data_IF_308212774063
#
_entry.id   IF_308212774063
#
_cell.length_a   1.000
_cell.length_b   1.000
_cell.length_c   1.000
_cell.angle_alpha   90.00
_cell.angle_beta   90.00
_cell.angle_gamma   90.00
#
_symmetry.space_group_name_H-M   'P 1'
#
loop_
_entity.id
_entity.type
_entity.pdbx_description
1 polymer ?
#
# COMPACT_ATOMS: atom_id res chain seq x y z
N UNK A 1 -2.25 13.12 -26.12
CA UNK A 1 -2.97 13.20 -24.34
C UNK A 1 -1.47 13.37 -23.63
N UNK A 2 -0.93 13.70 -22.38
CA UNK A 2 0.17 13.22 -21.23
C UNK A 2 -0.48 12.87 -20.22
N UNK A 3 -0.37 11.34 -20.13
CA UNK A 3 -1.13 10.81 -18.79
C UNK A 3 -0.50 11.34 -17.80
N UNK A 4 -0.78 11.14 -16.80
CA UNK A 4 -0.47 10.99 -15.43
C UNK A 4 0.45 9.46 -15.15
N UNK A 5 1.47 9.44 -14.42
CA UNK A 5 2.05 8.20 -13.53
C UNK A 5 0.95 6.98 -13.30
N UNK A 6 -0.52 7.54 -12.87
CA UNK A 6 -1.25 6.39 -12.26
C UNK A 6 -1.79 6.18 -13.46
N UNK A 7 -1.86 6.64 -14.36
CA UNK A 7 -3.00 6.45 -16.01
C UNK A 7 -2.43 5.23 -16.35
N UNK A 8 -0.53 5.34 -16.32
CA UNK A 8 0.10 4.82 -17.43
C UNK A 8 0.53 3.29 -16.15
N UNK A 9 0.65 3.31 -14.96
CA UNK A 9 0.92 2.28 -14.28
C UNK A 9 -0.38 1.49 -14.40
N UNK A 10 -1.81 1.85 -13.60
CA UNK A 10 -3.19 1.02 -14.33
C UNK A 10 -3.40 0.41 -15.93
N UNK A 11 -2.76 1.54 -16.46
CA UNK A 11 -2.91 1.14 -17.88
C UNK A 11 -2.02 -0.29 -18.42
N UNK A 12 -0.63 -0.23 -17.75
CA UNK A 12 -0.09 -1.67 -17.86
C UNK A 12 -0.69 -2.39 -17.30
N UNK A 13 -0.92 -2.43 -15.91
CA UNK A 13 -1.53 -3.64 -14.91
C UNK A 13 -2.81 -3.99 -15.75
N UNK A 14 -3.66 -3.14 -16.14
CA UNK A 14 -5.14 -3.30 -16.81
C UNK A 14 -4.53 -4.41 -18.21
N UNK A 15 -3.64 -4.19 -18.90
CA UNK A 15 -3.46 -4.39 -20.33
C UNK A 15 -3.69 -3.74 -21.25
N UNK A 16 -4.55 -2.45 -20.90
CA UNK A 16 -5.29 -1.53 -21.73
C UNK A 16 -4.77 -0.29 -21.56
N UNK A 17 -5.52 0.90 -22.53
CA UNK A 17 -5.48 2.00 -21.76
C UNK A 17 -6.51 2.66 -20.73
N UNK A 18 -6.35 2.89 -20.36
CA UNK A 18 -7.59 3.57 -18.76
C UNK A 18 -7.55 4.93 -18.79
N UNK A 19 -8.15 5.63 -18.31
CA UNK A 19 -8.86 6.84 -18.17
C UNK A 19 -9.57 7.54 -16.72
N UNK A 20 -9.11 8.38 -16.19
CA UNK A 20 -9.90 8.72 -14.83
C UNK A 20 -11.63 8.37 -14.66
N UNK A 21 -12.07 7.35 -13.69
CA UNK A 21 -13.58 7.46 -13.80
C UNK A 21 -13.34 5.64 -14.21
N UNK A 22 -12.96 5.33 -14.93
CA UNK A 22 -13.08 3.70 -15.61
C UNK A 22 -12.83 2.91 -14.50
N UNK A 23 -13.69 2.04 -14.55
CA UNK A 23 -13.65 0.71 -13.46
C UNK A 23 -12.96 -0.42 -14.31
N UNK A 24 -11.64 -1.21 -13.88
CA UNK A 24 -11.19 -2.00 -14.41
C UNK A 24 -10.96 -3.24 -13.36
N UNK A 25 -9.80 -4.32 -13.91
CA UNK A 25 -9.33 -5.23 -13.47
C UNK A 25 -8.24 -5.35 -13.63
N UNK A 26 -7.03 -5.27 -12.73
CA UNK A 26 -5.76 -5.04 -12.84
C UNK A 26 -4.87 -6.23 -12.31
N UNK A 27 -3.61 -6.27 -12.83
CA UNK A 27 -2.93 -7.07 -11.85
C UNK A 27 -2.07 -6.53 -11.00
N UNK A 28 -1.99 -7.39 -9.81
CA UNK A 28 -0.62 -6.61 -8.89
C UNK A 28 0.31 -7.44 -8.74
N UNK A 29 1.55 -6.37 -8.57
CA UNK A 29 2.59 -6.75 -8.45
C UNK A 29 2.86 -7.21 -6.97
N UNK A 30 2.61 -6.55 -6.15
CA UNK A 30 2.39 -6.79 -4.84
C UNK A 30 1.33 -6.98 -3.84
N UNK A 31 1.29 -8.13 -3.28
CA UNK A 31 0.46 -7.92 -1.86
C UNK A 31 1.17 -8.29 -0.57
N UNK A 32 0.10 -7.53 0.32
CA UNK A 32 0.54 -7.38 1.89
C UNK A 32 -0.22 -7.78 3.43
N UNK A 33 -0.05 -7.99 3.83
CA UNK A 33 -0.94 -7.96 5.01
C UNK A 33 -0.17 -8.02 6.49
N UNK A 34 -0.20 -7.66 7.52
CA UNK A 34 0.23 -7.83 8.74
C UNK A 34 -0.45 -8.57 9.88
N UNK A 35 0.10 -9.07 10.89
CA UNK A 35 -0.45 -9.42 12.05
C UNK A 35 -2.06 -9.35 12.68
N UNK A 36 -2.07 -8.31 12.24
CA UNK A 36 -3.41 -7.61 12.57
C UNK A 36 -4.94 -7.65 11.68
N UNK A 37 -4.85 -7.87 10.76
CA UNK A 37 -5.18 -8.04 9.44
C UNK A 37 -5.07 -9.26 8.52
N UNK A 38 -4.03 -9.59 8.86
CA UNK A 38 -3.97 -11.09 8.36
C UNK A 38 -4.85 -12.34 8.60
N UNK A 39 -4.92 -12.22 9.88
CA UNK A 39 -5.84 -13.35 10.26
C UNK A 39 -7.27 -13.29 9.41
N UNK A 40 -7.66 -12.05 9.19
CA UNK A 40 -8.99 -12.13 8.17
C UNK A 40 -8.72 -12.43 6.90
N UNK A 41 -7.87 -11.81 6.32
CA UNK A 41 -7.66 -12.08 4.94
C UNK A 41 -7.18 -14.02 4.99
N UNK A 42 -6.57 -14.35 5.75
CA UNK A 42 -7.09 -16.02 5.65
C UNK A 42 -7.76 -16.71 5.94
N UNK A 43 -8.90 -15.88 7.11
CA UNK A 43 -10.14 -16.43 7.33
C UNK A 43 -11.00 -16.17 6.11
N UNK A 44 -10.95 -15.36 5.24
CA UNK A 44 -11.91 -15.20 4.04
C UNK A 44 -11.48 -16.30 3.19
N UNK A 45 -9.70 -16.41 3.04
CA UNK A 45 -9.31 -17.78 1.91
C UNK A 45 -9.69 -19.05 2.48
N UNK A 46 -10.07 -19.05 3.67
CA UNK A 46 -10.32 -20.78 3.93
C UNK A 46 -11.91 -20.90 3.82
N UNK A 47 -13.09 -19.77 3.84
CA UNK A 47 -14.17 -19.98 3.70
C UNK A 47 -14.52 -19.67 1.92
N UNK A 48 -13.45 -19.60 1.41
CA UNK A 48 -13.96 -19.31 -0.19
C UNK A 48 -13.28 -20.93 -0.53
N UNK A 49 -12.42 -21.52 0.41
CA UNK A 49 -12.16 -22.85 0.09
C UNK A 49 -10.55 -23.14 -0.90
N UNK A 50 -9.84 -22.18 -0.44
CA UNK A 50 -8.65 -21.69 -1.65
C UNK A 50 -7.75 -20.89 -0.68
N UNK A 51 -6.73 -21.50 -0.02
CA UNK A 51 -5.38 -21.25 0.65
C UNK A 51 -4.15 -21.55 -0.57
N UNK A 52 -4.52 -21.16 -1.76
CA UNK A 52 -3.69 -20.66 -2.92
C UNK A 52 -3.24 -19.46 -2.73
N UNK A 53 -1.66 -19.16 -3.01
CA UNK A 53 -1.01 -18.06 -2.97
C UNK A 53 -0.71 -17.95 -4.60
N UNK A 54 -1.20 -17.08 -5.26
CA UNK A 54 -0.76 -17.16 -7.03
C UNK A 54 0.31 -17.19 -6.93
N UNK A 55 1.60 -16.02 -6.07
CA UNK A 55 3.04 -16.49 -6.32
C UNK A 55 3.46 -15.75 -4.77
N UNK A 56 3.85 -16.86 -4.28
CA UNK A 56 4.52 -16.94 -2.79
C UNK A 56 5.73 -15.19 -3.11
N UNK A 57 6.30 -15.58 -3.98
CA UNK A 57 7.45 -14.25 -3.89
C UNK A 57 6.56 -12.66 -4.02
N UNK A 58 5.49 -12.91 -4.26
CA UNK A 58 5.08 -11.23 -4.65
C UNK A 58 3.72 -10.75 -3.21
N UNK A 59 3.78 -12.30 -2.18
CA UNK A 59 3.46 -11.74 -0.98
C UNK A 59 3.91 -11.51 0.36
N UNK A 60 4.07 -10.38 0.88
CA UNK A 60 4.69 -9.67 2.13
C UNK A 60 3.61 -9.96 3.18
N UNK A 61 4.48 -10.52 4.30
CA UNK A 61 4.23 -10.48 5.55
C UNK A 61 4.91 -9.79 6.64
N UNK A 62 4.45 -9.12 7.45
CA UNK A 62 5.18 -8.26 8.40
C UNK A 62 4.42 -8.33 9.57
N UNK A 63 4.69 -8.50 11.03
CA UNK A 63 4.58 -8.33 12.17
C UNK A 63 4.77 -7.11 12.82
N UNK A 64 3.91 -6.29 12.97
CA UNK A 64 4.50 -4.91 13.34
C UNK A 64 2.69 -4.13 14.15
N UNK A 65 2.03 -4.48 14.32
CA UNK A 65 1.02 -3.70 14.59
C UNK A 65 0.47 -4.33 16.52
N UNK A 66 0.58 -5.81 16.20
CA UNK A 66 0.72 -6.42 17.71
C UNK A 66 2.16 -7.17 18.26
N UNK A 67 2.94 -6.76 17.89
CA UNK A 67 4.18 -7.12 18.54
C UNK A 67 4.79 -6.44 19.14
N UNK A 68 5.53 -6.31 20.49
CA UNK A 68 4.86 -7.95 21.15
C UNK A 68 3.32 -8.23 21.12
N UNK A 69 2.63 -9.72 21.33
CA UNK A 69 1.42 -9.67 21.29
C UNK A 69 1.01 -8.97 22.39
N UNK A 70 -0.24 -8.65 22.85
CA UNK A 70 -0.62 -8.08 23.94
C UNK A 70 -1.22 -8.81 24.61
N UNK A 71 -1.62 -9.84 24.44
CA UNK A 71 -2.92 -10.86 25.26
C UNK A 71 -2.87 -12.46 24.48
N UNK A 72 -3.17 -13.02 25.00
CA UNK A 72 -2.99 -14.31 24.53
C UNK A 72 -4.05 -14.31 22.89
N UNK A 73 -5.24 -13.92 22.68
CA UNK A 73 -6.11 -13.57 21.52
C UNK A 73 -4.79 -13.16 20.60
N UNK A 74 -4.20 -12.41 20.45
CA UNK A 74 -3.00 -11.49 19.87
C UNK A 74 -1.88 -12.48 19.40
N UNK A 75 -1.69 -13.19 20.32
CA UNK A 75 -0.84 -14.48 20.02
C UNK A 75 -1.19 -15.93 19.27
N UNK A 76 -1.84 -15.69 19.45
CA UNK A 76 -3.31 -16.37 19.02
C UNK A 76 -2.91 -16.70 16.96
N UNK A 77 -3.72 -15.72 17.14
CA UNK A 77 -3.63 -14.64 15.77
C UNK A 77 -2.57 -14.88 15.34
N UNK A 78 -1.25 -14.19 15.90
CA UNK A 78 -0.05 -14.33 14.82
C UNK A 78 0.42 -16.04 15.03
N UNK A 79 0.38 -16.80 15.92
CA UNK A 79 -0.35 -18.29 15.63
C UNK A 79 -0.61 -19.10 14.46
N UNK A 80 -1.78 -18.90 14.28
CA UNK A 80 -2.26 -19.04 12.72
C UNK A 80 -1.18 -17.86 11.32
N UNK A 81 -1.29 -17.09 11.79
CA UNK A 81 -0.45 -16.52 10.44
C UNK A 81 0.85 -17.33 10.26
N UNK A 82 1.56 -17.37 11.22
CA UNK A 82 2.98 -17.84 11.27
C UNK A 82 2.72 -19.58 10.52
N UNK A 83 1.27 -20.65 11.24
CA UNK A 83 1.21 -21.50 10.31
C UNK A 83 0.61 -21.50 8.89
N UNK A 84 -0.07 -20.79 8.28
CA UNK A 84 -0.35 -20.15 7.26
C UNK A 84 1.38 -20.33 6.45
N UNK A 85 2.00 -19.40 6.82
CA UNK A 85 3.70 -18.82 6.22
C UNK A 85 4.38 -20.50 6.22
N UNK A 86 4.53 -21.30 6.96
CA UNK A 86 5.14 -22.14 7.32
C UNK A 86 4.28 -23.69 6.36
N UNK A 87 3.05 -23.44 6.05
CA UNK A 87 2.49 -24.70 5.46
C UNK A 87 2.91 -24.42 3.65
N UNK A 88 2.81 -23.11 3.37
CA UNK A 88 2.96 -22.35 2.20
C UNK A 88 4.06 -21.93 1.63
N UNK A 89 5.20 -22.47 2.46
CA UNK A 89 6.96 -21.74 2.74
C UNK A 89 6.94 -20.26 1.91
N UNK A 90 6.36 -19.49 2.54
CA UNK A 90 6.24 -18.00 2.09
C UNK A 90 7.40 -17.80 2.33
N UNK A 91 8.24 -17.21 1.62
CA UNK A 91 9.65 -16.73 1.74
C UNK A 91 10.02 -14.82 2.28
N UNK A 92 8.53 -14.46 2.03
CA UNK A 92 8.73 -13.28 2.40
C UNK A 92 8.14 -12.75 3.77
N UNK A 93 8.28 -13.31 5.05
CA UNK A 93 8.06 -13.32 6.08
C UNK A 93 8.24 -12.83 7.37
N UNK A 94 8.22 -11.60 7.68
CA UNK A 94 8.70 -11.19 8.71
C UNK A 94 8.26 -11.00 10.14
N UNK A 95 8.99 -11.81 11.20
CA UNK A 95 8.46 -11.59 12.22
C UNK A 95 8.35 -10.23 13.21
N UNK A 96 8.06 -10.78 14.44
CA UNK A 96 8.23 -9.38 15.49
C UNK A 96 9.63 -8.84 15.47
N UNK A 97 9.41 -7.81 15.66
CA UNK A 97 11.32 -7.20 15.92
C UNK A 97 12.01 -6.87 14.39
N UNK A 98 11.17 -6.93 13.10
CA UNK A 98 11.97 -6.83 12.03
C UNK A 98 11.93 -5.64 11.73
N UNK A 99 10.37 -4.68 11.61
CA UNK A 99 10.27 -3.65 11.23
C UNK A 99 8.26 -3.64 10.60
N UNK A 100 8.45 -2.17 10.66
CA UNK A 100 7.15 -1.87 10.42
C UNK A 100 6.94 -2.31 8.65
N UNK A 101 5.42 -2.88 8.24
CA UNK A 101 5.29 -2.88 7.07
C UNK A 101 5.57 -2.39 5.75
N UNK A 102 4.89 -0.87 6.18
CA UNK A 102 5.18 -0.06 4.89
C UNK A 102 6.84 0.58 4.83
N UNK A 103 7.29 0.40 5.87
CA UNK A 103 8.97 0.41 5.64
C UNK A 103 9.97 -0.52 5.23
N UNK A 104 9.23 -1.90 5.62
CA UNK A 104 10.07 -3.06 4.66
C UNK A 104 9.55 -3.34 3.48
N UNK A 105 8.36 -3.09 3.17
CA UNK A 105 7.79 -2.91 0.97
C UNK A 105 8.85 -1.91 0.72
N UNK A 106 8.47 -0.82 1.35
CA UNK A 106 9.42 0.44 0.32
C UNK A 106 11.27 -0.03 0.12
N UNK A 107 11.54 -0.46 0.96
CA UNK A 107 13.03 -0.51 1.44
C UNK A 107 13.60 -1.93 0.38
N UNK A 108 12.60 -2.80 0.34
CA UNK A 108 12.50 -4.30 -0.35
C UNK A 108 12.06 -4.72 -1.29
N UNK A 109 10.68 -4.30 -1.49
CA UNK A 109 9.80 -5.42 -2.21
C UNK A 109 9.17 -4.01 -3.24
N UNK A 110 9.20 -2.94 -3.14
CA UNK A 110 8.37 -2.23 -4.06
C UNK A 110 9.22 -1.33 -5.14
N UNK A 111 9.05 -1.39 -6.37
CA UNK A 111 10.08 -0.91 -7.37
C UNK A 111 8.55 0.46 -7.92
N UNK A 112 9.70 1.66 -8.13
CA UNK A 112 8.51 2.22 -9.47
C UNK A 112 7.94 1.80 -10.11
N UNK A 113 6.58 2.19 -10.49
CA UNK A 113 6.21 1.95 -11.41
C UNK A 113 5.02 0.62 -10.86
N UNK A 114 5.08 -0.45 -9.58
CA UNK A 114 4.39 -1.54 -9.64
C UNK A 114 2.68 -0.89 -9.06
N UNK A 115 2.17 -1.85 -8.73
CA UNK A 115 0.85 -2.05 -8.12
C UNK A 115 1.00 -2.52 -7.00
N UNK A 116 0.64 -2.29 -6.10
CA UNK A 116 0.89 -2.74 -4.39
C UNK A 116 -0.72 -3.05 -3.74
N UNK A 117 -1.16 -3.78 -3.61
CA UNK A 117 -1.97 -3.71 -2.18
C UNK A 117 -2.05 -4.82 -0.69
N UNK A 118 -2.43 -3.81 -0.19
CA UNK A 118 -2.52 -4.24 1.25
C UNK A 118 -3.67 -4.89 2.17
N UNK A 119 -3.86 -5.07 3.18
CA UNK A 119 -5.25 -5.03 4.20
C UNK A 119 -4.82 -4.12 5.25
N UNK A 120 -4.10 -3.04 4.88
CA UNK A 120 -3.89 -1.52 5.46
C UNK A 120 -3.87 0.02 4.99
N UNK A 121 -4.79 0.70 6.10
CA UNK A 121 -5.28 1.87 5.39
C UNK A 121 -3.70 1.93 4.66
N UNK A 122 -2.69 2.17 5.52
CA UNK A 122 -1.53 3.25 5.38
C UNK A 122 -0.35 2.67 4.30
N UNK A 123 -1.14 1.85 3.43
CA UNK A 123 -0.59 0.72 1.97
C UNK A 123 0.05 2.13 1.05
N UNK A 124 -0.66 3.40 0.74
CA UNK A 124 -0.38 4.32 0.02
C UNK A 124 1.07 5.09 0.34
N UNK A 125 1.22 4.20 1.20
CA UNK A 125 2.83 5.20 1.77
C UNK A 125 3.94 4.48 0.61
N UNK A 126 3.76 3.23 0.11
CA UNK A 126 4.49 2.63 -1.02
C UNK A 126 4.56 3.93 -2.20
N UNK A 127 3.28 4.60 -2.62
CA UNK A 127 3.14 5.91 -3.62
C UNK A 127 4.91 6.51 -3.25
N UNK A 128 5.36 6.96 -2.46
CA UNK A 128 6.23 7.38 -1.67
C UNK A 128 7.96 6.99 -3.09
N UNK A 129 7.84 5.88 -3.28
CA UNK A 129 8.51 5.09 -4.01
C UNK A 129 7.98 4.66 -5.91
N UNK A 130 7.25 5.73 -6.00
CA UNK A 130 6.34 6.03 -7.35
C UNK A 130 5.76 4.54 -7.51
N UNK A 131 4.80 3.35 -6.81
CA UNK A 131 3.99 2.87 -7.23
C UNK A 131 2.72 3.42 -6.79
N UNK A 132 1.76 2.56 -7.51
CA UNK A 132 0.18 2.71 -7.27
C UNK A 132 0.15 1.65 -6.04
N UNK A 133 -0.10 2.39 -4.91
CA UNK A 133 -1.04 2.10 -4.06
C UNK A 133 -2.02 2.26 -3.49
N UNK A 134 -2.63 0.74 -2.41
CA UNK A 134 -3.98 1.46 -2.18
C UNK A 134 -4.54 -0.02 -1.14
N UNK A 135 -4.52 0.19 -0.17
CA UNK A 135 -5.14 -0.33 1.09
C UNK A 135 -6.78 -0.67 0.49
N UNK A 136 -6.94 -2.61 0.95
CA UNK A 136 -7.75 -2.75 0.63
C UNK A 136 -8.71 -3.24 1.50
N UNK A 137 -10.02 -4.02 1.95
CA UNK A 137 -10.54 -4.90 3.03
C UNK A 137 -10.11 -6.23 2.49
N UNK A 138 -9.82 -7.44 4.21
CA UNK A 138 -9.55 -8.25 3.82
C UNK A 138 -9.98 -8.98 2.55
N UNK A 139 -11.56 -9.18 2.43
CA UNK A 139 -12.13 -10.06 1.51
C UNK A 139 -11.00 -9.23 -0.10
N UNK A 140 -11.03 -8.14 -0.63
CA UNK A 140 -10.11 -7.94 -1.40
C UNK A 140 -9.35 -8.23 -1.73
N UNK A 141 -7.98 -8.07 -0.48
CA UNK A 141 -6.74 -8.63 -0.16
C UNK A 141 -6.67 -10.22 -0.45
N UNK A 142 -7.77 -11.01 -0.04
CA UNK A 142 -7.78 -12.52 -0.15
C UNK A 142 -8.06 -12.95 -1.79
N UNK A 143 -9.37 -12.12 -2.38
CA UNK A 143 -9.12 -12.53 -3.07
C UNK A 143 -7.78 -12.23 -4.70
N UNK A 144 -6.96 -10.68 -3.93
CA UNK A 144 -5.46 -10.67 -4.85
C UNK A 144 -4.87 -11.95 -4.27
N UNK A 145 -4.71 -12.47 -2.95
CA UNK A 145 -3.73 -13.16 -2.78
C UNK A 145 -3.97 -14.80 -3.70
N UNK A 146 -5.19 -14.99 -4.05
CA UNK A 146 -5.03 -16.09 -4.63
C UNK A 146 -5.42 -15.87 -6.13
N UNK A 147 -5.82 -14.50 -6.92
CA UNK A 147 -5.36 -14.58 -8.00
C UNK A 147 -4.69 -13.72 -8.44
N UNK A 148 -3.93 -12.91 -7.72
CA UNK A 148 -2.85 -12.23 -8.57
C UNK A 148 -3.15 -10.89 -8.99
N UNK A 149 -5.19 -10.13 -8.94
CA UNK A 149 -5.70 -9.33 -9.40
C UNK A 149 -6.64 -8.67 -8.97
N UNK A 150 -6.94 -7.34 -9.05
CA UNK A 150 -7.69 -7.02 -8.47
C UNK A 150 -8.77 -5.76 -9.20
N UNK A 151 -10.01 -5.22 -8.75
CA UNK A 151 -10.42 -4.20 -9.40
C UNK A 151 -10.30 -2.75 -8.93
N UNK A 152 -10.19 -1.65 -9.79
CA UNK A 152 -10.03 -0.38 -9.49
C UNK A 152 -10.82 0.27 -10.16
N UNK A 153 -11.53 1.37 -9.49
CA UNK A 153 -11.66 2.34 -10.45
C UNK A 153 -10.55 3.72 -10.17
N UNK A 154 -10.20 4.14 -11.89
CA UNK A 154 -8.92 4.88 -12.15
C UNK A 154 -9.28 5.98 -11.49
N UNK A 155 -8.41 6.56 -10.36
CA UNK A 155 -8.73 7.53 -9.55
C UNK A 155 -8.34 9.10 -10.80
N UNK A 156 -9.38 10.67 -10.62
CA UNK A 156 -8.97 11.48 -10.85
C UNK A 156 -8.07 12.09 -10.67
N UNK A 157 -6.74 12.91 -10.85
CA UNK A 157 -5.64 13.17 -10.70
C UNK A 157 -5.80 14.47 -10.07
N UNK A 158 -5.13 14.79 -8.63
CA UNK A 158 -5.31 16.32 -8.24
C UNK A 158 -3.52 16.73 -8.52
N UNK A 159 -3.40 17.87 -9.13
CA UNK A 159 -1.77 18.52 -9.14
C UNK A 159 -2.08 19.89 -8.00
N UNK A 160 -1.05 19.65 -7.17
CA UNK A 160 -0.96 20.39 -6.47
C UNK A 160 0.67 20.88 -6.96
N UNK A 161 0.83 22.25 -6.77
CA UNK A 161 2.00 23.08 -7.28
C UNK A 161 2.36 23.57 -5.85
N UNK A 162 3.24 22.85 -5.31
CA UNK A 162 4.03 23.80 -4.40
C UNK A 162 5.09 25.07 -4.81
N UNK A 163 5.14 26.17 -4.05
CA UNK A 163 5.95 27.43 -4.27
C UNK A 163 6.63 28.47 -3.28
N UNK A 164 7.26 28.30 -3.87
CA UNK A 164 8.44 29.10 -2.88
C UNK A 164 9.52 28.13 -1.69
N UNK A 165 10.03 28.02 -1.01
CA UNK A 165 10.82 27.53 -0.40
C UNK A 165 9.91 27.56 1.56
N UNK A 166 10.04 26.06 2.25
CA UNK A 166 9.90 26.00 2.63
C UNK A 166 10.36 26.43 4.53
N UNK A 167 10.18 26.82 5.06
CA UNK A 167 10.46 27.56 6.22
C UNK A 167 11.89 26.43 6.97
N UNK A 168 12.39 27.30 8.15
CA UNK A 168 13.28 26.29 8.82
C UNK A 168 12.76 24.88 9.14
N UNK A 169 11.73 24.88 10.19
CA UNK A 169 11.13 23.80 10.90
C UNK A 169 10.12 23.12 9.97
N UNK A 170 9.54 23.86 8.84
CA UNK A 170 8.59 22.97 8.00
C UNK A 170 8.91 21.29 7.73
N UNK A 171 7.84 20.40 7.90
CA UNK A 171 8.34 18.85 7.18
C UNK A 171 7.38 18.57 6.76
N UNK A 172 7.32 17.80 5.93
CA UNK A 172 6.55 17.07 4.60
C UNK A 172 5.36 16.54 5.45
N UNK A 173 5.00 16.53 6.99
CA UNK A 173 3.94 16.31 7.60
C UNK A 173 2.83 17.62 7.50
N UNK A 174 3.77 18.96 8.02
CA UNK A 174 3.24 19.84 8.01
C UNK A 174 2.83 20.35 6.37
N UNK A 175 3.83 20.34 5.16
CA UNK A 175 2.83 20.34 4.02
C UNK A 175 2.08 18.92 3.78
N UNK A 176 1.70 18.26 4.18
CA UNK A 176 0.52 17.22 4.21
C UNK A 176 -0.80 17.60 4.47
N UNK A 177 -0.82 18.25 5.93
CA UNK A 177 -1.57 18.88 6.70
C UNK A 177 -2.13 20.04 5.93
N UNK A 178 -1.29 20.87 5.92
CA UNK A 178 -1.65 22.19 4.82
C UNK A 178 -2.47 21.80 3.72
N UNK A 179 -2.41 20.95 2.72
CA UNK A 179 -2.79 20.36 1.54
C UNK A 179 -4.31 19.83 2.20
N UNK A 180 -4.39 19.31 2.93
CA UNK A 180 -5.50 18.38 3.48
C UNK A 180 -6.66 20.02 3.69
N UNK A 181 -6.21 20.58 4.65
CA UNK A 181 -7.23 21.74 5.18
C UNK A 181 -7.17 22.39 4.46
N UNK A 182 -6.77 22.93 3.18
CA UNK A 182 -7.01 23.56 1.94
C UNK A 182 -7.58 22.43 1.06
N UNK A 183 -7.97 21.84 0.97
CA UNK A 183 -8.85 21.14 -0.05
C UNK A 183 -10.19 20.53 0.42
N UNK A 184 -10.26 21.20 1.83
CA UNK A 184 -11.64 20.80 2.47
C UNK A 184 -12.36 19.54 1.79
N UNK A 185 -11.54 18.20 1.68
CA UNK A 185 -11.71 16.67 1.25
C UNK A 185 -11.53 15.98 2.65
N UNK A 186 -12.75 15.53 3.69
CA UNK A 186 -12.43 14.56 4.58
C UNK A 186 -12.79 13.21 3.81
N UNK A 187 -12.63 12.89 2.74
CA UNK A 187 -13.79 11.84 2.28
C UNK A 187 -12.96 11.16 1.56
N UNK A 188 -12.60 9.63 2.30
CA UNK A 188 -12.08 8.30 1.78
C UNK A 188 -12.07 7.97 0.15
N UNK A 189 -11.54 9.24 -0.83
CA UNK A 189 -11.44 8.06 -1.82
C UNK A 189 -10.08 8.27 -2.48
N UNK A 190 -9.13 7.37 -2.78
CA UNK A 190 -7.87 7.81 -3.22
C UNK A 190 -7.30 8.22 -4.05
N UNK A 191 -6.82 9.55 -3.66
CA UNK A 191 -6.48 10.49 -5.36
C UNK A 191 -5.06 10.11 -4.69
N UNK A 192 -4.79 10.07 -6.02
CA UNK A 192 -3.10 10.15 -6.78
C UNK A 192 -2.88 11.71 -6.63
N UNK A 193 -1.95 12.05 -5.88
CA UNK A 193 -0.94 13.48 -5.97
C UNK A 193 -0.31 13.19 -6.82
N UNK A 194 -0.22 14.91 -7.59
CA UNK A 194 0.78 14.76 -8.55
C UNK A 194 1.74 15.94 -8.11
N UNK A 195 3.08 15.66 -7.20
CA UNK A 195 3.99 16.76 -6.88
C UNK A 195 4.86 17.52 -8.32
N UNK A 196 4.34 18.73 -8.89
CA UNK A 196 5.01 18.96 -9.89
C UNK A 196 6.06 19.75 -9.28
N UNK A 197 6.89 19.84 -8.09
CA UNK A 197 8.23 20.73 -7.87
C UNK A 197 9.07 19.88 -8.36
N UNK A 198 10.46 20.32 -9.40
CA UNK A 198 11.39 20.11 -9.03
C UNK A 198 11.60 19.21 -7.41
N UNK A 199 11.81 18.25 -7.24
CA UNK A 199 12.32 17.47 -6.40
C UNK A 199 13.46 18.45 -5.38
N UNK A 200 13.85 18.97 -4.17
CA UNK A 200 14.63 19.45 -3.31
C UNK A 200 15.85 18.63 -3.80
N UNK A 201 17.10 19.01 -3.26
CA UNK A 201 18.98 17.54 -3.23
C UNK A 201 17.81 16.37 -2.16
N UNK A 202 18.08 15.35 -2.38
CA UNK A 202 17.89 14.72 -1.19
C UNK A 202 18.56 14.60 0.20
N UNK A 203 18.99 15.56 0.71
CA UNK A 203 19.94 16.12 1.46
C UNK A 203 18.54 16.88 2.36
N UNK A 204 17.94 17.76 2.23
CA UNK A 204 16.62 18.69 2.91
C UNK A 204 15.78 17.65 3.26
N UNK A 205 15.21 16.42 3.28
CA UNK A 205 13.86 15.86 2.91
C UNK A 205 14.10 14.57 3.83
N UNK A 206 15.04 14.23 4.97
CA UNK A 206 15.22 13.35 5.65
C UNK A 206 14.21 12.42 7.20
N UNK A 207 12.81 13.26 6.59
CA UNK A 207 11.82 12.44 7.69
C UNK A 207 11.37 11.78 6.95
N UNK A 208 11.48 10.80 6.47
CA UNK A 208 10.25 9.41 6.00
C UNK A 208 9.31 10.11 4.99
N UNK A 209 8.56 8.94 4.77
CA UNK A 209 7.65 9.12 3.38
C UNK A 209 6.81 9.93 3.60
N UNK A 210 6.92 11.17 2.56
CA UNK A 210 6.45 12.22 2.45
C UNK A 210 4.51 12.65 2.18
N UNK A 211 3.86 11.24 2.32
CA UNK A 211 3.15 10.97 2.06
C UNK A 211 2.10 10.85 3.37
N UNK A 212 0.98 11.29 3.76
CA UNK A 212 -0.35 10.80 4.20
C UNK A 212 -0.61 9.56 4.44
N UNK A 213 -0.30 8.88 5.68
CA UNK A 213 -0.93 7.73 5.71
C UNK A 213 -2.33 7.86 6.76
N UNK A 214 -2.89 8.21 5.17
CA UNK A 214 -4.45 8.36 5.72
C UNK A 214 -5.60 7.55 5.41
N UNK A 215 -5.86 6.15 6.20
CA UNK A 215 -7.18 5.69 6.17
C UNK A 215 -8.33 6.43 6.52
#
# INVERSE_FOLDING_TARGET
MHRTLTEKILSRAAGKPVTPGDVTEIKVDKVAFHDLTGYHVIEVMEKVGSLKVFDPGRLVIAFDHLAPPPDVRSAEIQGIIRKFVKELRLPNFHDINYGILHQVLIEKYVNPGEVVVAADSHTTTSGAVGAFAQGLGASDVAAAVITGRTWVQVPQPFKVKLVGEPGKWINGKDVALKILGTSRQTTSTAWPWRSSSRSPPPSRWTTGPLWPTWG
#
